data_IF_807970164022
#
_entry.id   IF_807970164022
#
_cell.length_a   1.000
_cell.length_b   1.000
_cell.length_c   1.000
_cell.angle_alpha   90.00
_cell.angle_beta   90.00
_cell.angle_gamma   90.00
#
_symmetry.space_group_name_H-M   'P 1'
#
loop_
_entity.id
_entity.type
_entity.pdbx_description
1 polymer ?
#
# COMPACT_ATOMS: atom_id res chain seq x y z
N UNK A 1 6.72 -12.06 -25.63
CA UNK A 1 5.07 -12.52 -26.35
C UNK A 1 4.98 -11.32 -26.87
N UNK A 2 4.09 -11.35 -28.06
CA UNK A 2 3.56 -10.41 -28.79
C UNK A 2 1.91 -9.82 -27.75
N UNK A 3 1.99 -8.44 -27.68
CA UNK A 3 0.57 -7.87 -27.19
C UNK A 3 -0.39 -8.55 -28.01
N UNK A 4 -1.50 -9.14 -27.95
CA UNK A 4 -2.81 -9.50 -28.68
C UNK A 4 -3.76 -8.86 -28.32
N UNK A 5 -3.58 -7.99 -27.16
CA UNK A 5 -4.81 -6.87 -26.77
C UNK A 5 -4.95 -6.25 -24.98
N UNK A 6 -5.29 -5.51 -24.99
CA UNK A 6 -5.37 -4.50 -24.00
C UNK A 6 -6.76 -4.47 -23.62
N UNK A 7 -6.70 -4.86 -22.02
CA UNK A 7 -8.33 -4.80 -21.90
C UNK A 7 -8.50 -3.71 -20.85
N UNK A 8 -8.10 -2.62 -20.24
CA UNK A 8 -8.46 -1.55 -19.48
C UNK A 8 -7.82 -0.26 -19.96
N UNK A 9 -8.48 0.91 -19.61
CA UNK A 9 -8.57 2.13 -20.11
C UNK A 9 -7.56 2.50 -18.93
N UNK A 10 -6.66 3.34 -19.26
CA UNK A 10 -6.06 4.59 -18.52
C UNK A 10 -6.43 5.26 -17.55
N UNK A 11 -6.35 4.66 -15.96
CA UNK A 11 -7.24 5.65 -14.60
C UNK A 11 -8.09 4.65 -14.78
N UNK A 12 -8.61 4.07 -15.09
CA UNK A 12 -9.93 2.68 -14.69
C UNK A 12 -9.38 2.26 -13.54
N UNK A 13 -10.52 2.22 -12.69
CA UNK A 13 -10.54 1.51 -11.23
C UNK A 13 -11.17 -0.51 -11.97
N UNK A 14 -9.84 -1.21 -11.70
CA UNK A 14 -9.50 -2.17 -11.59
C UNK A 14 -9.83 -3.55 -10.59
N UNK A 15 -10.24 -4.41 -10.45
CA UNK A 15 -10.50 -5.71 -9.46
C UNK A 15 -9.77 -6.24 -9.85
N UNK A 16 -9.22 -6.96 -8.14
CA UNK A 16 -8.03 -8.41 -8.51
C UNK A 16 -8.87 -9.41 -9.57
N UNK A 17 -7.53 -10.02 -9.76
CA UNK A 17 -7.52 -11.34 -10.95
C UNK A 17 -8.63 -10.38 -12.51
N UNK A 18 -9.12 -9.56 -12.26
CA UNK A 18 -9.41 -8.65 -13.79
C UNK A 18 -8.19 -9.21 -14.21
N UNK A 19 -8.04 -9.49 -16.18
CA UNK A 19 -7.56 -9.76 -17.07
C UNK A 19 -7.41 -7.92 -17.80
N UNK A 20 -6.06 -7.25 -17.73
CA UNK A 20 -5.52 -6.49 -17.93
C UNK A 20 -5.06 -6.18 -19.73
N UNK A 21 -3.86 -7.87 -19.85
CA UNK A 21 -3.40 -7.17 -21.16
C UNK A 21 -3.65 -9.58 -21.78
N UNK A 22 -3.39 -9.33 -22.74
CA UNK A 22 -3.35 -10.74 -23.36
C UNK A 22 -2.58 -10.81 -24.14
N UNK A 23 -1.26 -11.36 -24.10
CA UNK A 23 -0.53 -11.99 -24.97
C UNK A 23 -0.90 -13.01 -25.91
N UNK A 24 -0.46 -12.85 -27.15
CA UNK A 24 -0.74 -14.72 -28.26
C UNK A 24 -0.67 -15.43 -27.26
N UNK A 25 -1.13 -16.18 -27.93
CA UNK A 25 -1.04 -17.85 -26.90
C UNK A 25 -1.70 -18.94 -27.87
N UNK A 26 -1.93 -18.56 -28.94
CA UNK A 26 -2.09 -19.56 -30.33
C UNK A 26 -0.93 -21.11 -30.04
N UNK A 27 0.31 -20.87 -29.94
CA UNK A 27 0.96 -21.68 -30.26
C UNK A 27 1.08 -22.26 -29.07
N UNK A 28 0.94 -21.77 -27.91
CA UNK A 28 0.88 -22.47 -26.56
C UNK A 28 -0.68 -23.30 -26.05
N UNK A 29 -1.39 -22.71 -26.75
CA UNK A 29 -2.56 -23.47 -26.83
C UNK A 29 -2.95 -24.97 -27.33
N UNK A 30 -2.56 -24.36 -28.96
CA UNK A 30 -2.15 -25.80 -29.99
C UNK A 30 -1.19 -26.94 -28.75
N UNK A 31 0.10 -26.22 -28.34
CA UNK A 31 0.72 -27.33 -27.34
C UNK A 31 -0.08 -28.14 -26.59
N UNK A 32 -0.59 -27.22 -25.29
CA UNK A 32 -1.46 -27.70 -24.62
C UNK A 32 -2.42 -28.75 -24.82
N UNK A 33 -3.49 -28.68 -26.26
CA UNK A 33 -4.16 -29.06 -26.50
C UNK A 33 -3.55 -30.68 -27.20
N UNK A 34 -2.44 -30.60 -27.49
CA UNK A 34 -1.57 -31.55 -28.18
C UNK A 34 -1.08 -32.78 -26.41
N UNK A 35 -0.82 -31.73 -25.24
CA UNK A 35 -0.38 -32.72 -24.49
C UNK A 35 -1.56 -32.84 -23.35
N UNK A 36 -2.83 -32.64 -23.44
CA UNK A 36 -4.17 -32.76 -23.15
C UNK A 36 -4.32 -34.04 -23.98
N UNK A 37 -4.28 -34.50 -25.02
CA UNK A 37 -4.55 -35.51 -25.89
C UNK A 37 -3.94 -37.00 -25.08
N UNK A 38 -2.19 -36.37 -25.14
CA UNK A 38 -1.23 -37.39 -24.56
C UNK A 38 -1.28 -37.88 -23.47
N UNK A 39 -2.09 -37.12 -22.25
CA UNK A 39 -2.51 -37.36 -20.95
C UNK A 39 -3.76 -38.20 -20.75
N UNK A 40 -4.89 -37.84 -21.64
CA UNK A 40 -6.14 -38.80 -21.83
C UNK A 40 -5.41 -40.16 -22.06
N UNK A 41 -4.64 -40.30 -22.99
CA UNK A 41 -4.44 -41.67 -23.60
C UNK A 41 -3.43 -42.14 -22.36
N UNK A 42 -2.65 -41.76 -21.92
CA UNK A 42 -1.88 -42.37 -20.48
C UNK A 42 -2.99 -42.40 -19.37
N UNK A 43 -4.05 -41.89 -18.88
CA UNK A 43 -5.16 -42.15 -18.22
C UNK A 43 -5.57 -43.23 -18.59
N UNK A 44 -5.87 -43.23 -19.75
CA UNK A 44 -6.31 -44.77 -20.14
C UNK A 44 -5.83 -46.01 -20.28
N UNK A 45 -4.59 -45.80 -20.59
CA UNK A 45 -3.44 -46.99 -20.56
C UNK A 45 -3.58 -46.90 -18.78
N UNK A 46 -3.51 -45.89 -17.56
CA UNK A 46 -3.46 -46.46 -16.23
C UNK A 46 -4.13 -47.30 -15.65
N UNK A 47 -5.39 -46.72 -16.85
CA UNK A 47 -6.87 -47.53 -16.36
C UNK A 47 -6.92 -49.18 -16.16
N UNK A 48 -5.93 -48.95 -17.64
CA UNK A 48 -6.43 -50.36 -18.09
C UNK A 48 -5.36 -51.24 -17.65
N UNK A 49 -4.13 -50.65 -17.36
CA UNK A 49 -3.72 -51.39 -16.25
C UNK A 49 -3.86 -51.78 -15.03
N UNK A 50 -4.21 -51.03 -14.25
CA UNK A 50 -5.09 -51.17 -12.82
C UNK A 50 -6.04 -52.43 -13.17
N UNK A 51 -6.86 -53.13 -14.20
CA UNK A 51 -8.17 -53.79 -13.67
C UNK A 51 -6.92 -54.54 -14.52
N UNK A 52 -6.00 -54.84 -15.12
CA UNK A 52 -5.12 -56.04 -15.70
C UNK A 52 -4.06 -56.51 -14.29
N UNK A 53 -4.18 -55.27 -13.35
CA UNK A 53 -3.08 -56.21 -12.37
C UNK A 53 -4.12 -56.80 -11.12
N UNK A 54 -5.89 -56.15 -11.13
CA UNK A 54 -6.70 -56.96 -10.40
C UNK A 54 -6.55 -57.98 -10.75
N UNK A 55 -6.52 -58.28 -11.56
CA UNK A 55 -6.58 -59.48 -12.81
C UNK A 55 -5.16 -60.47 -12.44
N UNK A 56 -4.52 -60.17 -12.22
CA UNK A 56 -2.97 -60.49 -12.45
C UNK A 56 -2.42 -61.07 -12.68
N UNK A 57 -2.93 -60.54 -14.19
CA UNK A 57 -2.18 -60.53 -15.54
C UNK A 57 -1.43 -59.42 -16.05
N UNK A 58 -0.74 -58.85 -15.26
CA UNK A 58 0.27 -57.72 -15.42
C UNK A 58 1.29 -58.04 -14.18
N UNK A 59 2.99 -57.99 -14.58
CA UNK A 59 3.71 -57.84 -14.14
C UNK A 59 3.66 -56.27 -13.40
N UNK A 60 4.25 -56.41 -11.99
CA UNK A 60 4.62 -54.77 -11.37
C UNK A 60 5.64 -54.17 -12.22
N UNK A 61 6.08 -54.73 -12.81
CA UNK A 61 7.18 -53.58 -13.51
C UNK A 61 6.29 -53.01 -14.63
N UNK A 62 5.66 -53.63 -15.25
CA UNK A 62 4.77 -53.37 -16.13
C UNK A 62 4.13 -51.97 -15.86
N UNK A 63 3.23 -52.18 -15.04
CA UNK A 63 2.09 -51.61 -13.79
C UNK A 63 2.87 -50.01 -13.91
N UNK A 64 4.27 -50.17 -13.49
CA UNK A 64 5.00 -49.28 -12.71
C UNK A 64 5.46 -48.45 -13.83
N UNK A 65 6.09 -48.84 -15.04
CA UNK A 65 5.70 -48.09 -16.11
C UNK A 65 4.73 -47.12 -16.70
N UNK A 66 3.74 -47.64 -16.94
CA UNK A 66 2.53 -47.20 -17.35
C UNK A 66 2.01 -45.86 -16.32
N UNK A 67 2.02 -46.20 -14.97
CA UNK A 67 2.29 -45.20 -13.62
C UNK A 67 3.15 -43.62 -14.29
N UNK A 68 4.48 -44.29 -14.38
CA UNK A 68 5.54 -43.25 -14.63
C UNK A 68 5.29 -42.58 -15.72
N UNK A 69 4.26 -43.46 -16.73
CA UNK A 69 4.44 -42.84 -18.18
C UNK A 69 3.05 -41.81 -18.15
N UNK A 70 1.82 -41.93 -16.96
CA UNK A 70 1.08 -41.08 -16.93
C UNK A 70 1.43 -39.54 -15.79
N UNK A 71 2.53 -40.05 -14.74
CA UNK A 71 2.79 -38.60 -14.21
C UNK A 71 3.40 -38.02 -14.93
N UNK A 72 4.25 -39.11 -15.91
CA UNK A 72 5.28 -37.73 -17.07
C UNK A 72 4.12 -36.51 -17.50
N UNK A 73 2.98 -37.54 -18.03
CA UNK A 73 2.12 -36.84 -19.21
C UNK A 73 1.36 -35.61 -18.19
N UNK A 74 1.70 -36.07 -16.36
CA UNK A 74 0.58 -35.29 -16.14
C UNK A 74 1.06 -33.91 -15.60
N UNK A 75 2.93 -33.71 -15.77
CA UNK A 75 3.47 -33.26 -15.46
C UNK A 75 3.80 -32.28 -16.82
N UNK A 76 3.76 -32.81 -18.21
CA UNK A 76 4.03 -31.92 -18.88
C UNK A 76 2.25 -30.95 -19.29
N UNK A 77 1.03 -31.64 -18.90
CA UNK A 77 0.15 -30.88 -19.07
C UNK A 77 0.36 -29.86 -18.28
N UNK A 78 0.15 -29.79 -16.96
CA UNK A 78 0.36 -28.59 -15.63
C UNK A 78 1.39 -27.96 -15.91
N UNK A 79 2.56 -28.24 -16.97
CA UNK A 79 3.42 -27.02 -17.48
C UNK A 79 3.05 -26.18 -18.36
N UNK A 80 2.34 -26.95 -19.47
CA UNK A 80 1.62 -25.99 -20.24
C UNK A 80 0.72 -25.16 -20.03
N UNK A 81 -0.71 -25.69 -19.06
CA UNK A 81 -1.40 -24.86 -18.10
C UNK A 81 -1.08 -23.59 -18.04
N UNK A 82 0.11 -24.01 -16.92
CA UNK A 82 0.51 -22.83 -16.26
C UNK A 82 1.48 -21.38 -17.73
N UNK A 83 2.24 -22.42 -18.51
CA UNK A 83 2.26 -21.09 -19.55
C UNK A 83 1.52 -20.43 -20.32
N UNK A 84 0.07 -21.25 -20.65
CA UNK A 84 -0.86 -20.64 -21.10
C UNK A 84 -1.57 -19.41 -19.94
N UNK A 85 -1.58 -19.79 -18.74
CA UNK A 85 -2.11 -18.87 -17.80
C UNK A 85 -1.47 -18.02 -17.93
N UNK A 86 0.02 -17.94 -17.54
CA UNK A 86 0.85 -16.74 -17.83
C UNK A 86 0.17 -15.74 -19.10
N UNK A 87 -0.15 -16.14 -20.32
CA UNK A 87 -0.02 -15.06 -21.12
C UNK A 87 -1.14 -14.41 -20.65
N UNK A 88 -2.47 -14.30 -19.93
CA UNK A 88 -3.01 -13.48 -19.43
C UNK A 88 -2.29 -12.53 -17.77
N UNK A 89 -2.29 -11.64 -18.03
CA UNK A 89 -1.63 -10.26 -17.27
C UNK A 89 -3.01 -9.94 -16.69
N UNK A 90 -3.22 -10.46 -15.34
CA UNK A 90 -4.24 -9.59 -14.24
C UNK A 90 -3.49 -8.70 -13.12
N UNK A 91 -4.48 -8.16 -12.75
CA UNK A 91 -4.24 -7.48 -11.69
C UNK A 91 -3.95 -7.89 -10.34
N UNK A 92 -3.07 -8.02 -9.73
CA UNK A 92 -2.18 -8.84 -8.13
C UNK A 92 -3.99 -8.19 -7.23
N UNK A 93 -3.99 -7.12 -7.34
CA UNK A 93 -4.70 -6.84 -6.21
C UNK A 93 -6.05 -5.29 -6.71
N UNK A 94 -6.99 -5.35 -6.27
CA UNK A 94 -7.79 -3.82 -6.16
C UNK A 94 -7.34 -2.53 -6.44
N UNK A 95 -7.47 -1.68 -7.27
CA UNK A 95 -6.71 -0.68 -7.69
C UNK A 95 -7.04 0.32 -8.62
N UNK A 96 -6.27 1.22 -8.88
CA UNK A 96 -6.19 2.50 -10.13
C UNK A 96 -5.22 2.20 -10.92
N UNK A 97 -5.71 1.83 -12.37
CA UNK A 97 -4.26 1.49 -13.66
C UNK A 97 -3.68 3.13 -14.00
N UNK A 98 -2.76 2.93 -14.21
CA UNK A 98 -1.70 4.59 -14.48
C UNK A 98 -1.82 4.46 -15.70
N UNK A 99 -0.99 4.90 -16.49
CA UNK A 99 -1.03 5.07 -17.62
C UNK A 99 0.12 3.99 -18.30
N UNK A 100 -0.91 3.53 -19.76
CA UNK A 100 0.24 2.49 -20.44
C UNK A 100 0.98 2.66 -21.16
N UNK A 101 1.96 1.80 -21.35
CA UNK A 101 3.22 2.32 -22.04
C UNK A 101 3.47 1.11 -23.09
N UNK A 102 2.77 0.16 -23.32
CA UNK A 102 2.53 -0.82 -24.75
C UNK A 102 1.16 -0.72 -25.70
N UNK A 103 1.46 -0.87 -27.02
CA UNK A 103 0.29 -1.23 -27.92
C UNK A 103 -0.28 -2.28 -28.11
N UNK A 104 -1.23 -2.74 -28.46
CA UNK A 104 -1.64 -4.22 -29.43
C UNK A 104 -0.24 -4.15 -30.45
N UNK A 105 0.24 -5.38 -30.76
CA UNK A 105 1.34 -5.98 -31.55
C UNK A 105 2.42 -5.28 -30.91
N UNK A 106 2.62 -4.73 -29.61
CA UNK A 106 4.29 -4.94 -29.51
C UNK A 106 4.70 -5.80 -28.59
N UNK A 107 6.01 -6.17 -28.83
CA UNK A 107 6.40 -7.50 -28.17
C UNK A 107 7.26 -7.26 -26.80
N UNK A 108 6.88 -7.73 -25.68
CA UNK A 108 7.12 -7.64 -24.50
C UNK A 108 7.66 -9.04 -23.98
N UNK A 109 8.79 -8.78 -22.79
CA UNK A 109 9.23 -9.43 -22.00
C UNK A 109 9.09 -9.25 -20.27
N UNK A 110 9.75 -10.61 -19.67
CA UNK A 110 9.31 -10.15 -18.15
C UNK A 110 9.67 -8.63 -17.79
N UNK A 111 10.57 -8.18 -18.40
CA UNK A 111 11.22 -6.85 -17.96
C UNK A 111 10.31 -5.84 -18.12
N UNK A 112 9.04 -6.15 -19.28
CA UNK A 112 8.54 -4.85 -19.47
C UNK A 112 7.80 -4.38 -18.56
N UNK A 113 8.22 -2.86 -18.61
CA UNK A 113 6.79 -2.30 -17.40
C UNK A 113 5.65 -2.30 -18.80
N UNK A 114 4.48 -2.44 -17.93
CA UNK A 114 3.49 -2.26 -19.36
C UNK A 114 2.01 -1.23 -18.78
N UNK A 115 1.92 -1.23 -17.10
CA UNK A 115 1.29 0.17 -16.48
C UNK A 115 1.45 0.32 -14.84
N UNK A 116 1.26 1.33 -14.16
CA UNK A 116 1.13 1.05 -12.80
C UNK A 116 -0.08 0.86 -12.28
N UNK A 117 -0.04 -0.14 -11.13
CA UNK A 117 -1.34 0.09 -10.20
C UNK A 117 -0.91 0.05 -9.08
N UNK A 118 -1.99 1.35 -8.80
CA UNK A 118 -2.00 2.06 -6.88
C UNK A 118 -2.94 1.79 -6.27
N UNK A 119 -3.13 1.37 -5.25
CA UNK A 119 -4.03 0.80 -4.55
C UNK A 119 -4.19 1.98 -3.49
N UNK A 120 -5.33 2.36 -3.75
CA UNK A 120 -5.71 3.89 -3.25
C UNK A 120 -7.19 3.53 -2.09
N UNK A 121 -7.22 2.63 -1.45
CA UNK A 121 -7.74 2.13 -0.63
C UNK A 121 -7.61 3.26 0.55
N UNK A 122 -6.47 3.30 1.07
CA UNK A 122 -5.55 3.52 2.03
C UNK A 122 -4.08 4.35 2.04
N UNK A 123 -4.48 5.79 1.86
CA UNK A 123 -3.57 6.87 1.67
C UNK A 123 -2.84 6.49 3.00
N UNK A 124 -0.82 6.94 2.67
CA UNK A 124 0.04 6.68 3.49
C UNK A 124 0.61 7.78 3.57
N UNK A 125 1.04 8.36 4.36
CA UNK A 125 2.36 9.99 4.64
C UNK A 125 3.44 9.43 5.17
N UNK A 126 4.67 9.84 4.40
CA UNK A 126 5.98 9.90 5.02
C UNK A 126 6.28 10.81 5.18
N UNK A 127 6.89 11.16 6.59
CA UNK A 127 7.29 12.45 6.94
C UNK A 127 8.46 12.59 8.22
N UNK A 128 9.07 13.83 8.03
CA UNK A 128 10.06 13.72 9.18
C UNK A 128 9.69 14.51 10.66
N UNK A 129 10.47 13.92 11.57
CA UNK A 129 10.12 14.50 13.04
C UNK A 129 11.56 14.39 13.75
N UNK A 130 11.92 15.58 13.70
CA UNK A 130 13.53 16.13 14.21
C UNK A 130 13.48 15.54 15.66
N UNK A 131 14.72 15.20 15.88
CA UNK A 131 15.12 14.11 16.88
C UNK A 131 14.73 14.89 18.20
N UNK A 132 14.60 16.10 18.56
CA UNK A 132 14.78 16.61 19.75
C UNK A 132 12.70 15.79 20.33
N UNK A 133 12.16 16.54 18.94
CA UNK A 133 10.74 15.77 19.37
C UNK A 133 10.32 13.61 18.97
N UNK A 134 11.42 13.26 18.45
CA UNK A 134 11.15 12.64 18.02
C UNK A 134 10.56 11.40 20.20
N UNK A 135 11.18 11.56 20.62
CA UNK A 135 10.41 11.01 21.78
C UNK A 135 9.38 11.02 22.35
N UNK A 136 8.50 12.60 21.76
CA UNK A 136 7.05 12.51 22.17
C UNK A 136 6.47 11.75 21.10
N UNK A 137 7.02 11.53 20.02
CA UNK A 137 6.03 10.68 18.76
C UNK A 137 5.76 9.08 19.53
N UNK A 138 4.85 8.49 19.03
CA UNK A 138 4.71 7.29 19.68
C UNK A 138 3.68 6.68 18.46
N UNK A 139 3.32 5.12 18.07
CA UNK A 139 2.67 4.35 17.45
C UNK A 139 1.15 4.76 17.92
N UNK A 140 0.36 5.08 17.44
CA UNK A 140 -0.64 5.69 17.22
C UNK A 140 -1.29 7.10 17.83
N UNK A 141 0.15 7.86 18.35
CA UNK A 141 -0.18 9.55 17.73
C UNK A 141 -0.79 9.82 16.66
N UNK A 142 -1.79 10.74 16.87
CA UNK A 142 -2.96 11.31 15.92
C UNK A 142 -2.00 12.61 15.18
N UNK A 143 -2.28 12.68 13.96
CA UNK A 143 -1.92 14.14 13.02
C UNK A 143 -3.24 14.74 12.28
N UNK A 144 -3.23 15.67 11.90
CA UNK A 144 -3.80 16.12 10.95
C UNK A 144 -3.01 17.19 9.93
N UNK A 145 -3.21 16.14 8.83
CA UNK A 145 -2.57 16.72 7.23
C UNK A 145 -3.61 17.94 6.92
N UNK A 146 -2.38 18.85 6.20
CA UNK A 146 -3.27 19.67 5.40
C UNK A 146 -2.08 19.66 3.64
N UNK A 147 -3.31 19.87 2.67
CA UNK A 147 -2.81 20.26 1.64
C UNK A 147 -3.92 21.15 0.55
N UNK A 148 -3.10 21.83 -0.17
CA UNK A 148 -3.66 22.50 -0.75
C UNK A 148 -4.17 21.40 -2.78
N UNK A 149 -5.66 21.55 -2.39
CA UNK A 149 -6.34 20.93 -3.59
C UNK A 149 -6.79 21.80 -4.77
N UNK A 150 -7.01 21.51 -5.93
CA UNK A 150 -7.99 22.55 -7.15
C UNK A 150 -8.79 22.96 -6.44
N UNK A 151 -9.72 22.12 -5.39
CA UNK A 151 -10.54 22.51 -5.04
C UNK A 151 -10.87 23.58 -3.68
N UNK A 152 -9.50 23.83 -3.20
CA UNK A 152 -9.25 24.25 -1.78
C UNK A 152 -7.90 23.86 -0.64
N UNK A 153 -8.02 24.15 0.54
CA UNK A 153 -7.40 23.60 1.55
C UNK A 153 -8.16 22.42 1.51
N UNK A 154 -7.81 21.22 1.74
CA UNK A 154 -7.83 19.72 1.97
C UNK A 154 -7.37 19.53 3.56
N UNK A 155 -8.44 19.57 4.45
CA UNK A 155 -7.82 18.64 5.54
C UNK A 155 -8.44 17.19 5.99
N UNK A 156 -7.49 16.37 6.53
CA UNK A 156 -7.85 14.69 6.72
C UNK A 156 -6.71 14.65 8.36
N UNK A 157 -7.22 13.82 9.17
CA UNK A 157 -6.79 13.04 10.77
C UNK A 157 -5.82 12.00 9.86
N UNK A 158 -4.84 11.46 10.68
CA UNK A 158 -4.29 9.96 10.67
C UNK A 158 -3.97 9.78 11.49
N UNK A 159 -3.17 8.52 11.59
CA UNK A 159 -2.57 7.96 13.19
C UNK A 159 -1.05 7.73 12.85
N UNK A 160 -0.09 7.82 13.42
CA UNK A 160 1.27 7.08 13.40
C UNK A 160 1.43 5.59 13.30
N UNK A 161 1.71 4.77 12.35
CA UNK A 161 2.03 3.24 12.40
C UNK A 161 3.76 2.82 12.32
N UNK A 162 4.03 3.66 12.34
CA UNK A 162 5.55 3.63 12.03
C UNK A 162 6.50 4.78 12.52
N UNK A 163 7.79 4.33 13.35
CA UNK A 163 8.78 5.35 13.85
C UNK A 163 10.09 4.54 12.95
N UNK A 164 10.48 5.26 12.56
CA UNK A 164 12.33 4.37 12.36
C UNK A 164 12.99 5.07 13.55
N UNK A 165 13.56 3.86 14.31
CA UNK A 165 14.82 3.53 15.22
C UNK A 165 16.40 4.24 15.17
N UNK A 166 16.15 4.97 13.64
CA UNK A 166 17.66 5.60 13.70
C UNK A 166 17.31 6.93 13.15
N UNK A 167 18.34 7.92 13.42
CA UNK A 167 17.96 9.01 13.32
C UNK A 167 19.47 9.50 11.84
N UNK A 168 18.70 9.76 10.74
CA UNK A 168 19.32 10.37 9.62
C UNK A 168 20.13 11.78 10.29
N UNK A 169 21.51 11.29 10.23
CA UNK A 169 22.50 12.44 10.61
C UNK A 169 22.36 13.32 9.90
N UNK A 170 22.58 13.06 8.70
CA UNK A 170 22.07 14.99 7.41
C UNK A 170 21.59 15.87 8.11
N UNK A 171 20.10 15.24 8.64
CA UNK A 171 18.36 16.09 8.32
C UNK A 171 18.50 16.14 9.93
N UNK A 172 18.91 15.07 10.91
CA UNK A 172 19.01 14.92 12.33
C UNK A 172 17.61 14.88 12.47
N UNK A 173 16.73 13.91 12.22
CA UNK A 173 15.29 13.76 12.15
C UNK A 173 15.16 12.05 11.79
N UNK A 174 14.08 11.93 12.68
CA UNK A 174 13.64 10.69 12.37
C UNK A 174 12.27 10.51 11.21
N UNK A 175 12.31 9.44 10.45
CA UNK A 175 11.40 9.13 9.44
C UNK A 175 10.45 8.50 9.83
N UNK A 176 8.63 9.23 9.88
CA UNK A 176 7.62 8.92 10.82
C UNK A 176 6.93 8.16 9.37
N UNK A 177 6.00 7.30 9.43
CA UNK A 177 5.04 6.71 8.23
C UNK A 177 3.91 7.00 9.29
N UNK A 178 2.61 7.35 8.80
CA UNK A 178 0.98 7.31 9.25
C UNK A 178 0.37 6.54 8.43
N UNK A 179 -0.82 6.37 8.86
CA UNK A 179 -2.23 6.33 7.53
C UNK A 179 -2.69 7.23 7.85
N UNK A 180 -3.59 7.87 6.57
CA UNK A 180 -4.68 8.33 6.31
C UNK A 180 -6.07 7.62 6.69
N UNK A 181 -6.88 8.02 8.36
CA UNK A 181 -7.64 7.31 8.69
C UNK A 181 -9.17 7.98 7.95
N UNK A 182 -9.48 9.07 7.85
CA UNK A 182 -10.31 9.74 6.73
C UNK A 182 -9.84 10.20 5.38
N UNK A 183 -10.28 9.42 4.32
CA UNK A 183 -9.61 9.71 2.98
C UNK A 183 -10.63 10.99 2.26
N UNK A 184 -10.60 12.38 2.78
CA UNK A 184 -11.15 13.58 1.73
C UNK A 184 -11.13 13.32 0.34
N UNK A 185 -11.98 13.78 -0.54
CA UNK A 185 -11.93 13.85 -1.69
C UNK A 185 -10.63 14.80 -2.04
N UNK A 186 -9.92 14.83 -2.74
CA UNK A 186 -8.93 15.62 -3.18
C UNK A 186 -7.23 15.21 -3.10
N UNK A 187 -7.34 14.19 -1.78
CA UNK A 187 -5.71 13.72 -1.88
C UNK A 187 -5.25 12.55 -2.97
N UNK A 188 -4.14 12.91 -3.35
CA UNK A 188 -3.58 11.88 -4.41
C UNK A 188 -2.17 11.89 -3.73
N UNK A 189 -1.87 10.55 -4.31
CA UNK A 189 -0.46 9.82 -4.34
C UNK A 189 0.65 10.93 -4.47
N UNK A 190 1.94 11.17 -4.57
CA UNK A 190 2.85 12.11 -4.60
C UNK A 190 2.66 13.16 -4.44
N UNK A 191 1.49 14.35 -3.79
CA UNK A 191 1.09 15.44 -3.34
C UNK A 191 1.98 15.87 -1.83
N UNK A 192 2.54 16.95 -1.91
CA UNK A 192 2.84 17.47 -0.42
C UNK A 192 1.81 17.92 0.45
N UNK A 193 2.33 17.41 1.49
CA UNK A 193 1.30 17.87 2.40
C UNK A 193 1.62 18.58 3.85
N UNK A 194 1.15 19.45 4.21
CA UNK A 194 1.70 19.90 6.07
C UNK A 194 0.83 19.27 7.04
N UNK A 195 1.78 19.07 8.14
CA UNK A 195 1.17 17.79 8.58
C UNK A 195 1.70 18.53 10.46
N UNK A 196 0.24 18.45 10.80
CA UNK A 196 0.10 18.95 12.60
C UNK A 196 -0.13 18.20 13.33
N UNK A 197 1.17 17.89 13.92
CA UNK A 197 1.63 16.56 15.02
C UNK A 197 0.92 17.05 16.60
N UNK A 198 0.25 16.60 16.87
CA UNK A 198 0.17 17.08 18.54
C UNK A 198 0.86 16.65 19.22
N UNK A 199 2.14 17.09 20.17
CA UNK A 199 2.90 16.07 20.64
C UNK A 199 2.89 16.28 21.82
N UNK A 200 1.67 17.12 22.81
CA UNK A 200 1.74 17.79 23.90
C UNK A 200 -0.18 18.31 24.26
N UNK A 201 -1.24 18.21 25.00
CA UNK A 201 -2.27 18.21 25.12
C UNK A 201 -1.96 18.67 26.87
N UNK A 202 -2.10 20.02 26.96
CA UNK A 202 -1.56 20.72 28.43
C UNK A 202 -3.41 20.60 29.05
N UNK A 203 -4.04 20.26 29.53
CA UNK A 203 -5.23 20.58 29.60
C UNK A 203 -5.22 21.53 31.37
N UNK A 204 -5.94 22.52 31.70
CA UNK A 204 -6.53 23.46 33.25
C UNK A 204 -5.25 24.19 33.47
N UNK A 205 -4.59 24.95 32.03
CA UNK A 205 -3.29 25.45 32.13
C UNK A 205 -3.94 27.29 32.37
N UNK A 206 -3.26 28.03 32.87
CA UNK A 206 -3.91 29.37 33.18
C UNK A 206 -3.40 30.08 32.11
N UNK A 207 -3.46 30.60 30.60
CA UNK A 207 -3.45 31.03 29.96
C UNK A 207 -3.72 32.59 29.22
N UNK A 208 -2.44 33.73 29.07
CA UNK A 208 -2.67 34.94 29.09
C UNK A 208 -2.45 35.20 27.54
N UNK A 209 -2.71 36.28 26.94
CA UNK A 209 -2.50 36.87 25.44
C UNK A 209 -0.93 37.48 25.68
N UNK A 210 -0.21 37.49 24.68
CA UNK A 210 1.36 37.25 24.81
C UNK A 210 1.63 38.98 25.13
N UNK A 211 0.83 40.19 24.71
CA UNK A 211 0.81 41.67 25.01
C UNK A 211 0.37 41.63 26.33
N UNK A 212 -0.33 40.82 27.73
CA UNK A 212 -0.45 41.03 28.78
C UNK A 212 0.72 41.25 29.77
N UNK A 213 1.61 40.61 28.78
CA UNK A 213 2.58 39.98 29.85
C UNK A 213 4.49 41.63 29.64
N UNK A 214 4.00 41.69 30.90
CA UNK A 214 4.74 42.85 30.93
C UNK A 214 6.33 42.35 31.70
N UNK A 215 7.27 42.56 30.77
CA UNK A 215 9.12 42.16 30.93
C UNK A 215 9.32 43.26 31.73
N UNK A 216 9.58 42.86 32.90
CA UNK A 216 9.89 44.28 33.71
C UNK A 216 11.54 43.49 34.55
N UNK A 217 12.58 44.47 35.11
CA UNK A 217 13.92 43.76 36.20
C UNK A 217 13.54 42.85 36.51
N UNK A 218 12.62 42.33 37.65
CA UNK A 218 12.52 41.82 38.28
C UNK A 218 11.30 40.75 37.64
N UNK A 219 12.02 40.34 36.36
CA UNK A 219 10.78 39.46 35.70
C UNK A 219 9.22 39.69 35.20
N UNK A 220 9.04 38.70 34.59
CA UNK A 220 8.04 39.00 34.12
C UNK A 220 6.39 38.50 34.87
N UNK A 221 5.85 39.89 34.47
CA UNK A 221 4.09 40.27 35.45
C UNK A 221 3.29 40.11 34.16
N UNK A 222 2.11 40.34 34.97
CA UNK A 222 1.25 40.40 34.20
C UNK A 222 0.23 41.65 35.56
N UNK A 223 -0.92 42.23 34.98
CA UNK A 223 -1.45 43.20 35.24
C UNK A 223 -3.02 42.27 35.59
N UNK A 224 -3.48 41.57 36.86
CA UNK A 224 -4.47 41.84 37.06
C UNK A 224 -5.67 42.21 38.05
N UNK A 225 -6.75 42.42 37.21
CA UNK A 225 -7.55 43.69 37.67
C UNK A 225 -8.53 42.66 38.83
N UNK A 226 -8.43 43.26 40.04
CA UNK A 226 -9.27 43.01 41.16
C UNK A 226 -10.37 43.98 41.49
N UNK A 227 -11.59 43.05 42.00
CA UNK A 227 -12.32 43.88 42.79
C UNK A 227 -12.43 43.75 44.11
N UNK A 228 -12.24 45.14 44.65
CA UNK A 228 -12.41 45.98 45.92
C UNK A 228 -13.48 46.71 46.51
N UNK A 229 -13.99 46.43 46.72
CA UNK A 229 -15.62 47.36 46.77
C UNK A 229 -16.25 47.51 45.57
N UNK A 230 -16.07 48.68 45.08
CA UNK A 230 -17.02 49.38 44.54
C UNK A 230 -15.28 49.87 43.07
N UNK A 231 -14.87 50.06 43.99
CA UNK A 231 -13.27 49.93 42.92
C UNK A 231 -12.64 48.93 42.16
N UNK A 232 -12.03 48.85 41.05
CA UNK A 232 -11.31 48.25 40.41
C UNK A 232 -9.71 48.25 40.26
N UNK A 233 -8.90 47.71 41.49
CA UNK A 233 -7.24 47.84 41.57
C UNK A 233 -7.11 47.02 40.68
N UNK A 234 -5.76 47.28 39.90
CA UNK A 234 -4.78 46.99 39.29
C UNK A 234 -3.62 46.70 39.98
N UNK A 235 -3.62 45.38 39.92
CA UNK A 235 -2.36 44.78 40.49
C UNK A 235 -1.28 43.84 39.82
N UNK A 236 -0.27 44.20 40.27
CA UNK A 236 1.28 43.66 39.24
C UNK A 236 1.40 41.93 40.03
N UNK A 237 1.26 41.21 39.20
CA UNK A 237 1.48 39.94 39.42
C UNK A 237 2.28 38.91 38.99
N UNK A 238 3.76 38.96 39.55
CA UNK A 238 4.87 38.23 38.78
C UNK A 238 4.53 36.57 38.59
N UNK A 239 4.39 36.21 37.26
CA UNK A 239 4.09 35.08 36.94
C UNK A 239 5.63 34.21 36.06
N UNK A 240 5.25 33.01 36.27
CA UNK A 240 6.48 32.25 35.63
C UNK A 240 5.28 31.38 34.20
N UNK A 241 6.67 32.08 33.20
CA UNK A 241 6.11 31.77 31.66
C UNK A 241 6.44 29.90 31.78
N UNK A 242 5.51 29.52 31.11
CA UNK A 242 5.80 28.13 30.73
C UNK A 242 6.25 28.03 29.13
N UNK A 243 5.37 27.14 28.38
CA UNK A 243 5.78 26.73 27.00
C UNK A 243 4.85 28.09 26.25
N UNK A 244 5.68 29.03 25.22
CA UNK A 244 5.11 30.00 24.21
C UNK A 244 4.46 29.01 23.15
#
# INVERSE_FOLDING_TARGET
GQVRSVQFQEGERVTRDQVLIKIDDAELRAQLAQAEASFHLAELNLKRSENLTEARSMSQAEADRVRSEHASAAAALSLLRVRVAKTEIKAPFDGVVGARTISPGDYITAATVITTLDDLSRLKIDFQVPERFTSKVKVGTTFTIRAQTPTGEARAHGEVYFISSVIDRSTRSSQVKGYVTENPAGFQPGMFAGIELVLEVRRSVLAVPEGAILTTPNGPQVIAVRDQGADKVAEFVPVQLGLR
#
